data_IF_811945434151
#
_entry.id   IF_811945434151
#
_cell.length_a   1.000
_cell.length_b   1.000
_cell.length_c   1.000
_cell.angle_alpha   90.00
_cell.angle_beta   90.00
_cell.angle_gamma   90.00
#
_symmetry.space_group_name_H-M   'P 1'
#
loop_
_entity.id
_entity.type
_entity.pdbx_description
1 polymer ?
#
# COMPACT_ATOMS: atom_id res chain seq x y z
N UNK A 1 -4.86 10.86 -33.32
CA UNK A 1 -4.03 11.64 -33.11
C UNK A 1 -3.95 11.24 -31.53
N UNK A 2 -4.54 11.03 -30.84
CA UNK A 2 -4.95 10.19 -29.44
C UNK A 2 -4.39 9.59 -29.14
N UNK A 3 -4.39 8.48 -30.14
CA UNK A 3 -3.02 7.55 -29.57
C UNK A 3 -1.71 7.36 -29.41
N UNK A 4 -1.29 8.54 -30.47
CA UNK A 4 0.14 8.80 -30.62
C UNK A 4 0.18 9.94 -29.63
N UNK A 5 -0.41 10.55 -28.98
CA UNK A 5 -0.32 10.91 -27.36
C UNK A 5 0.19 10.03 -26.17
N UNK A 6 -0.73 9.05 -26.09
CA UNK A 6 -0.36 8.13 -24.94
C UNK A 6 1.02 7.42 -25.14
N UNK A 7 1.20 7.22 -26.67
CA UNK A 7 2.58 6.06 -26.71
C UNK A 7 3.50 7.27 -26.25
N UNK A 8 3.47 8.78 -26.63
CA UNK A 8 4.60 9.46 -26.64
C UNK A 8 4.76 9.63 -24.72
N UNK A 9 3.58 9.42 -24.15
CA UNK A 9 3.99 10.15 -22.77
C UNK A 9 4.51 8.49 -21.91
N UNK A 10 4.42 7.43 -22.69
CA UNK A 10 5.18 6.32 -22.14
C UNK A 10 6.36 6.07 -22.46
N UNK A 11 6.98 6.63 -23.80
CA UNK A 11 8.54 6.70 -24.16
C UNK A 11 9.06 8.00 -23.31
N UNK A 12 8.53 8.70 -22.57
CA UNK A 12 9.00 9.69 -21.69
C UNK A 12 9.18 9.17 -20.10
N UNK A 13 8.87 8.10 -19.93
CA UNK A 13 9.20 7.37 -18.44
C UNK A 13 10.49 6.26 -18.31
N UNK A 14 11.62 6.93 -18.76
CA UNK A 14 12.65 6.58 -18.74
C UNK A 14 13.13 5.73 -17.56
N UNK A 15 13.33 4.61 -17.37
CA UNK A 15 13.92 3.29 -16.62
C UNK A 15 14.50 4.22 -15.29
N UNK A 16 15.42 5.46 -15.28
CA UNK A 16 15.80 5.82 -14.82
C UNK A 16 14.93 7.00 -13.64
N UNK A 17 14.32 7.54 -13.93
CA UNK A 17 12.79 8.26 -13.35
C UNK A 17 11.94 7.13 -12.62
N UNK A 18 12.07 6.11 -13.04
CA UNK A 18 10.62 4.81 -12.85
C UNK A 18 11.68 4.12 -11.34
N UNK A 19 12.86 4.26 -11.73
CA UNK A 19 13.84 3.39 -10.82
C UNK A 19 14.00 4.67 -9.56
N UNK A 20 14.35 6.00 -9.48
CA UNK A 20 14.58 6.62 -8.37
C UNK A 20 13.06 6.65 -7.53
N UNK A 21 11.91 6.66 -8.23
CA UNK A 21 10.84 7.07 -7.87
C UNK A 21 10.37 5.41 -6.86
N UNK A 22 10.97 4.38 -7.59
CA UNK A 22 10.71 2.93 -7.14
C UNK A 22 11.51 2.50 -5.62
N UNK A 23 12.60 3.16 -5.78
CA UNK A 23 13.95 2.92 -4.32
C UNK A 23 13.46 3.13 -2.90
N UNK A 24 12.70 4.15 -3.19
CA UNK A 24 12.20 4.82 -1.58
C UNK A 24 11.14 3.87 -1.02
N UNK A 25 10.58 3.18 -2.08
CA UNK A 25 9.17 2.45 -1.45
C UNK A 25 9.55 1.08 -1.24
N UNK A 26 10.57 0.81 -2.45
CA UNK A 26 11.48 -0.56 -2.21
C UNK A 26 12.15 -0.27 -0.61
N UNK A 27 13.07 0.78 -0.41
CA UNK A 27 14.17 0.11 0.98
C UNK A 27 12.26 0.17 2.20
N UNK A 28 11.79 1.29 2.21
CA UNK A 28 10.63 1.28 3.29
C UNK A 28 9.83 -0.37 3.25
N UNK A 29 9.68 -0.90 2.02
CA UNK A 29 9.59 -2.50 2.10
C UNK A 29 10.55 -3.42 2.91
N UNK A 30 11.52 -3.15 2.14
CA UNK A 30 12.67 -3.98 2.75
C UNK A 30 13.25 -3.78 4.52
N UNK A 31 13.00 -2.49 4.73
CA UNK A 31 13.02 -2.34 6.50
C UNK A 31 11.90 -2.84 6.94
N UNK A 32 10.56 -2.72 6.78
CA UNK A 32 9.34 -3.49 7.38
C UNK A 32 9.95 -5.22 7.16
N UNK A 33 9.68 -5.83 6.47
CA UNK A 33 10.62 -7.50 5.79
C UNK A 33 11.49 -7.59 6.80
N UNK A 34 12.59 -6.92 7.30
CA UNK A 34 13.57 -7.35 8.70
C UNK A 34 13.27 -7.03 9.74
N UNK A 35 12.10 -5.65 10.09
CA UNK A 35 11.66 -5.39 10.89
C UNK A 35 10.76 -6.67 11.63
N UNK A 36 9.97 -7.35 10.31
CA UNK A 36 8.70 -8.64 10.89
C UNK A 36 10.04 -10.09 11.06
N UNK A 37 11.07 -10.04 10.45
CA UNK A 37 12.15 -11.35 11.29
C UNK A 37 12.34 -10.95 12.02
N UNK A 38 13.12 -10.10 12.69
CA UNK A 38 13.65 -9.48 14.02
C UNK A 38 12.79 -9.98 15.12
N UNK A 39 11.47 -9.00 14.99
CA UNK A 39 9.99 -9.37 15.95
C UNK A 39 10.00 -10.92 15.65
N UNK A 40 9.81 -11.83 14.82
CA UNK A 40 9.37 -13.17 15.14
C UNK A 40 10.91 -14.20 15.58
N UNK A 41 12.25 -13.98 15.55
CA UNK A 41 13.22 -13.79 16.30
C UNK A 41 12.92 -13.96 17.37
N UNK A 42 12.71 -12.71 17.84
CA UNK A 42 12.71 -12.23 19.79
C UNK A 42 11.52 -12.67 20.41
N UNK A 43 10.19 -12.90 19.76
CA UNK A 43 8.64 -13.70 19.67
C UNK A 43 9.26 -14.88 20.40
N UNK A 44 9.84 -15.69 19.48
CA UNK A 44 10.71 -17.20 19.39
C UNK A 44 11.46 -17.33 20.67
N UNK A 45 12.40 -16.81 20.55
CA UNK A 45 14.06 -16.47 21.70
C UNK A 45 13.28 -15.64 23.39
N UNK A 46 12.36 -15.16 23.11
CA UNK A 46 12.13 -14.71 24.88
C UNK A 46 10.56 -15.26 25.28
N UNK A 47 9.40 -15.72 24.31
CA UNK A 47 8.12 -15.57 24.30
C UNK A 47 8.36 -17.24 24.78
N UNK A 48 8.36 -17.81 23.76
CA UNK A 48 9.31 -19.23 23.28
C UNK A 48 8.16 -19.88 22.27
N UNK A 49 8.11 -20.97 21.41
CA UNK A 49 7.56 -21.53 20.31
C UNK A 49 5.99 -21.92 20.41
N UNK A 50 5.42 -22.01 21.22
CA UNK A 50 3.99 -21.77 21.32
C UNK A 50 3.40 -20.48 21.06
N UNK A 51 4.53 -19.09 21.41
CA UNK A 51 3.86 -17.75 21.06
C UNK A 51 3.58 -17.05 19.89
N UNK A 52 5.02 -17.98 19.14
CA UNK A 52 5.26 -18.04 17.28
C UNK A 52 3.83 -18.66 16.79
N UNK A 53 4.08 -19.82 16.93
CA UNK A 53 2.56 -20.90 16.85
C UNK A 53 1.11 -19.96 17.06
N UNK A 54 0.65 -19.27 17.80
CA UNK A 54 -0.10 -18.70 18.13
C UNK A 54 0.25 -17.35 17.56
N UNK A 55 0.78 -16.99 17.21
CA UNK A 55 0.93 -15.57 15.98
C UNK A 55 0.12 -16.17 14.53
N UNK A 56 1.15 -17.51 14.27
CA UNK A 56 0.88 -17.96 12.93
C UNK A 56 -0.69 -18.54 13.17
N UNK A 57 -1.20 -18.87 13.48
CA UNK A 57 -2.93 -18.95 13.52
C UNK A 57 -3.34 -17.91 13.38
N UNK A 58 -3.37 -16.81 13.82
CA UNK A 58 -3.90 -15.10 13.85
C UNK A 58 -3.96 -14.70 12.10
N UNK A 59 -2.56 -14.63 11.80
CA UNK A 59 -1.68 -14.38 10.82
C UNK A 59 -2.73 -14.35 9.70
N UNK A 60 -2.78 -15.50 9.34
CA UNK A 60 -4.12 -15.14 7.97
C UNK A 60 -5.33 -14.40 8.05
N UNK A 61 -5.74 -14.36 9.33
CA UNK A 61 -6.69 -13.22 9.18
C UNK A 61 -6.93 -11.76 9.42
N UNK A 62 -5.61 -11.66 9.99
CA UNK A 62 -4.50 -10.13 9.99
C UNK A 62 -4.07 -10.00 8.20
N UNK A 63 -3.42 -10.81 7.70
CA UNK A 63 -3.38 -10.36 6.81
C UNK A 63 -4.55 -10.22 5.29
N UNK A 64 -5.79 -10.63 5.59
CA UNK A 64 -7.22 -10.64 5.17
C UNK A 64 -7.78 -9.12 5.12
N UNK A 65 -7.50 -8.60 6.65
CA UNK A 65 -8.00 -7.31 6.70
C UNK A 65 -6.78 -6.07 6.21
N UNK A 66 -5.80 -6.56 6.30
CA UNK A 66 -4.19 -5.80 5.57
C UNK A 66 -4.76 -5.54 3.91
N UNK A 67 -5.39 -6.74 3.70
CA UNK A 67 -5.90 -6.85 2.05
C UNK A 67 -6.75 -5.93 1.96
N UNK A 68 -7.71 -6.10 2.68
CA UNK A 68 -8.97 -5.24 1.83
C UNK A 68 -8.73 -3.36 2.38
N UNK A 69 -7.66 -3.46 3.57
CA UNK A 69 -7.02 -2.33 3.31
C UNK A 69 -6.48 -1.63 2.44
N UNK A 70 -5.52 -2.44 2.10
CA UNK A 70 -4.47 -2.14 1.25
C UNK A 70 -5.27 -1.73 -0.24
N UNK A 71 -6.77 -2.29 -0.36
CA UNK A 71 -7.30 -2.18 -1.74
C UNK A 71 -7.73 -1.14 -1.89
N UNK A 72 -8.51 -0.26 -1.01
CA UNK A 72 -8.88 1.03 -0.18
C UNK A 72 -7.69 1.74 -0.69
N UNK A 73 -6.74 1.71 -0.03
CA UNK A 73 -5.01 2.71 0.17
C UNK A 73 -5.28 2.98 -1.46
N UNK A 74 -4.49 1.17 -2.09
CA UNK A 74 -3.78 1.45 -3.75
C UNK A 74 -5.24 1.93 -4.65
N UNK A 75 -6.38 1.43 -4.77
CA UNK A 75 -7.57 1.73 -5.16
C UNK A 75 -7.96 3.10 -5.49
N UNK A 76 -8.18 3.59 -4.12
CA UNK A 76 -8.08 5.24 -3.75
C UNK A 76 -6.93 6.23 -4.02
N UNK A 77 -5.71 5.42 -3.78
CA UNK A 77 -4.83 6.46 -4.69
C UNK A 77 -4.73 6.62 -5.94
N UNK A 78 -4.94 5.89 -6.90
CA UNK A 78 -4.69 5.12 -8.10
C UNK A 78 -5.75 6.55 -9.04
N UNK A 79 -7.40 6.11 -8.53
CA UNK A 79 -7.71 6.93 -9.02
C UNK A 79 -7.85 8.49 -8.48
N UNK A 80 -7.30 8.89 -7.35
CA UNK A 80 -6.90 10.65 -6.73
C UNK A 80 -5.91 10.67 -7.82
N UNK A 81 -4.99 10.02 -8.44
CA UNK A 81 -3.87 10.30 -9.61
C UNK A 81 -4.38 10.84 -10.90
N UNK A 82 -5.70 9.28 -11.42
CA UNK A 82 -6.07 9.97 -12.32
C UNK A 82 -7.10 10.91 -12.46
N UNK A 83 -8.16 11.38 -11.72
CA UNK A 83 -8.28 12.63 -11.78
C UNK A 83 -7.73 13.97 -11.40
N UNK A 84 -6.15 13.85 -10.86
CA UNK A 84 -5.24 14.71 -10.81
C UNK A 84 -4.50 14.97 -12.17
N UNK A 85 -4.53 13.76 -12.99
CA UNK A 85 -3.63 13.78 -14.23
C UNK A 85 -4.53 14.59 -15.70
N UNK A 86 -6.18 14.19 -15.05
CA UNK A 86 -7.50 14.93 -15.50
C UNK A 86 -7.33 16.24 -15.21
N UNK A 87 -6.82 16.87 -14.60
CA UNK A 87 -6.95 18.31 -13.95
C UNK A 87 -8.12 18.58 -13.05
N UNK A 88 -8.64 17.77 -12.86
CA UNK A 88 -9.88 17.61 -12.10
C UNK A 88 -10.14 17.20 -10.73
N UNK A 89 -9.40 18.43 -9.83
CA UNK A 89 -8.82 18.66 -8.70
C UNK A 89 -9.79 18.53 -7.72
N UNK A 90 -11.61 18.97 -7.87
CA UNK A 90 -11.91 18.43 -6.82
C UNK A 90 -12.86 17.04 -7.12
N UNK A 91 -12.92 16.44 -7.94
CA UNK A 91 -13.40 14.84 -8.16
C UNK A 91 -11.94 14.00 -7.42
N UNK A 92 -10.76 14.63 -7.68
CA UNK A 92 -9.42 13.66 -6.61
C UNK A 92 -9.34 14.56 -5.37
N UNK A 93 -10.05 15.37 -4.70
CA UNK A 93 -10.00 15.23 -3.07
C UNK A 93 -11.40 15.02 -2.85
N UNK A 94 -12.53 14.89 -3.73
CA UNK A 94 -13.26 13.97 -2.94
C UNK A 94 -13.41 12.63 -3.03
N UNK A 95 -12.49 12.15 -4.37
CA UNK A 95 -11.80 10.31 -4.12
C UNK A 95 -10.79 10.54 -2.81
N UNK A 96 -10.03 11.23 -2.66
CA UNK A 96 -9.10 10.94 -1.79
C UNK A 96 -9.86 10.87 -0.11
N UNK A 97 -10.83 12.24 0.05
CA UNK A 97 -11.46 11.91 1.49
C UNK A 97 -12.55 10.94 2.06
N UNK A 98 -13.15 10.47 0.29
CA UNK A 98 -14.14 9.23 0.51
C UNK A 98 -13.19 7.64 0.87
N UNK A 99 -12.11 7.86 0.19
CA UNK A 99 -11.02 6.54 0.62
C UNK A 99 -10.67 6.79 2.65
N UNK A 100 -10.37 7.74 2.55
CA UNK A 100 -10.02 7.91 4.02
C UNK A 100 -11.19 7.91 4.77
N UNK A 101 -12.55 8.12 4.55
CA UNK A 101 -13.12 8.34 5.43
C UNK A 101 -13.51 6.71 5.52
N UNK A 102 -13.75 5.87 4.19
CA UNK A 102 -13.75 4.31 4.56
C UNK A 102 -12.49 3.41 5.25
N UNK A 103 -11.33 3.64 5.15
CA UNK A 103 -10.26 3.05 5.25
C UNK A 103 -10.45 3.63 7.52
N UNK A 104 -10.77 4.65 7.99
CA UNK A 104 -11.24 5.18 9.39
C UNK A 104 -12.53 4.24 9.94
N UNK A 105 -13.46 4.20 8.75
CA UNK A 105 -14.58 3.01 9.62
C UNK A 105 -14.36 1.99 9.28
N UNK A 106 -13.51 1.30 8.52
CA UNK A 106 -12.76 -0.02 9.09
C UNK A 106 -11.94 -0.39 9.73
N UNK A 107 -10.83 0.81 10.14
CA UNK A 107 -10.30 0.37 11.23
C UNK A 107 -10.84 0.72 12.48
N UNK A 108 -12.14 1.42 12.66
CA UNK A 108 -12.94 1.67 13.93
C UNK A 108 -13.62 0.30 14.61
N UNK A 109 -14.34 -0.44 13.22
CA UNK A 109 -14.92 -1.77 13.03
C UNK A 109 -13.56 -3.18 13.36
N UNK A 110 -12.71 -3.23 13.35
CA UNK A 110 -11.54 -3.46 13.60
C UNK A 110 -11.13 -3.95 14.87
N UNK A 111 -11.36 -2.06 15.87
CA UNK A 111 -10.65 -2.21 16.92
C UNK A 111 -11.81 -2.93 17.88
#
# INVERSE_FOLDING_TARGET
MEKTLIFRSVDEIRLKKLLRFIIPTYLTSLFTTVYTIVDGIFVSAYVGTNALAAINVVYPLVNILYGIALAFATGGSALAALHIGGKKNDEASRTFSVSMAAAIVLSLIHI
#
